data_IF_781429750368
#
_entry.id   IF_781429750368
#
_cell.length_a   1.000
_cell.length_b   1.000
_cell.length_c   1.000
_cell.angle_alpha   90.00
_cell.angle_beta   90.00
_cell.angle_gamma   90.00
#
_symmetry.space_group_name_H-M   'P 1'
#
loop_
_entity.id
_entity.type
_entity.pdbx_description
1 polymer ?
#
# COMPACT_ATOMS: atom_id res chain seq x y z
N UNK A 1 52.08 -8.89 12.31
CA UNK A 1 50.57 -8.52 12.35
C UNK A 1 49.99 -9.60 12.23
N UNK A 2 49.53 -10.23 13.26
CA UNK A 2 48.75 -11.31 13.48
C UNK A 2 47.27 -10.44 13.03
N UNK A 3 46.63 -10.74 12.06
CA UNK A 3 45.07 -10.16 11.38
C UNK A 3 44.03 -11.59 11.69
N UNK A 4 43.83 -10.88 12.89
CA UNK A 4 42.60 -11.01 14.02
C UNK A 4 41.66 -12.02 13.40
N UNK A 5 41.39 -14.04 13.48
CA UNK A 5 40.39 -14.74 13.36
C UNK A 5 39.14 -14.32 13.74
N UNK A 6 38.74 -13.55 14.43
CA UNK A 6 37.14 -12.47 14.44
C UNK A 6 36.62 -11.99 13.23
N UNK A 7 37.59 -11.58 12.62
CA UNK A 7 37.36 -10.63 11.35
C UNK A 7 37.04 -11.48 10.15
N UNK A 8 37.70 -12.88 9.98
CA UNK A 8 37.11 -13.84 8.47
C UNK A 8 35.61 -14.50 9.48
N UNK A 9 35.04 -14.14 10.48
CA UNK A 9 34.57 -15.20 10.82
C UNK A 9 33.07 -13.76 10.97
N UNK A 10 33.33 -12.50 11.17
CA UNK A 10 32.32 -11.47 11.35
C UNK A 10 31.73 -11.19 9.15
N UNK A 11 32.60 -11.40 8.68
CA UNK A 11 32.59 -10.90 6.98
C UNK A 11 31.90 -12.53 6.71
N UNK A 12 31.42 -13.66 7.20
CA UNK A 12 31.06 -14.52 6.84
C UNK A 12 29.41 -14.67 7.71
N UNK A 13 29.61 -13.86 8.34
CA UNK A 13 28.35 -13.65 9.20
C UNK A 13 27.51 -12.74 8.42
N UNK A 14 28.22 -11.49 7.82
CA UNK A 14 27.42 -10.31 7.42
C UNK A 14 27.41 -10.65 5.88
N UNK A 15 28.10 -12.19 5.28
CA UNK A 15 27.90 -12.62 3.68
C UNK A 15 25.98 -13.39 4.37
N UNK A 16 26.18 -14.10 4.95
CA UNK A 16 25.00 -15.14 5.35
C UNK A 16 23.73 -14.30 5.74
N UNK A 17 23.92 -13.17 6.45
CA UNK A 17 22.68 -12.50 6.78
C UNK A 17 22.18 -11.79 5.42
N UNK A 18 23.36 -11.03 4.55
CA UNK A 18 22.83 -10.81 3.18
C UNK A 18 22.26 -11.44 2.45
N UNK A 19 22.17 -12.84 2.52
CA UNK A 19 21.26 -13.89 1.57
C UNK A 19 20.15 -14.13 2.43
N UNK A 20 20.35 -14.34 3.51
CA UNK A 20 18.42 -14.13 4.31
C UNK A 20 17.57 -13.25 3.56
N UNK A 21 16.21 -13.83 2.97
CA UNK A 21 15.58 -13.39 2.25
C UNK A 21 15.19 -12.00 3.50
N UNK A 22 14.76 -10.94 2.89
CA UNK A 22 14.08 -9.96 3.46
C UNK A 22 12.72 -10.34 4.13
N UNK A 23 12.97 -10.35 5.66
CA UNK A 23 11.34 -10.48 6.25
C UNK A 23 10.87 -9.96 5.94
N UNK A 24 9.77 -9.83 5.10
CA UNK A 24 8.48 -8.71 4.72
C UNK A 24 7.47 -9.31 5.19
N UNK A 25 7.96 -8.43 6.15
CA UNK A 25 5.99 -9.01 7.12
C UNK A 25 5.18 -7.93 6.60
N UNK A 26 4.95 -8.34 5.20
CA UNK A 26 3.44 -7.71 4.83
C UNK A 26 1.86 -7.89 5.78
N UNK A 27 1.82 -7.22 6.45
CA UNK A 27 0.25 -7.17 7.30
C UNK A 27 -0.55 -5.84 6.67
N UNK A 28 -1.17 -6.00 5.65
CA UNK A 28 -2.12 -6.10 4.99
C UNK A 28 -3.55 -6.20 5.45
N UNK A 29 -3.82 -4.76 6.63
CA UNK A 29 -4.76 -4.96 7.37
C UNK A 29 -5.57 -3.77 6.40
N UNK A 30 -6.87 -4.47 5.40
CA UNK A 30 -7.75 -3.54 5.25
C UNK A 30 -7.34 -3.12 3.72
N UNK A 31 -6.49 -2.31 3.22
CA UNK A 31 -5.89 -1.97 2.50
C UNK A 31 -4.80 -1.63 2.08
N UNK A 32 -4.29 -1.41 0.42
CA UNK A 32 -3.05 -0.71 0.16
C UNK A 32 -3.09 0.54 -0.83
N UNK A 33 -2.34 1.29 -0.80
CA UNK A 33 -2.64 2.55 -1.73
C UNK A 33 -0.55 2.34 -2.69
N UNK A 34 -0.85 2.66 -3.66
CA UNK A 34 0.63 2.75 -4.52
C UNK A 34 -0.10 4.23 -5.53
N UNK A 35 0.87 4.70 -5.92
CA UNK A 35 0.85 6.03 -6.92
C UNK A 35 2.13 6.31 -7.59
N UNK A 36 1.70 6.43 -9.17
CA UNK A 36 2.44 6.74 -9.85
C UNK A 36 2.30 8.19 -10.36
N UNK A 37 3.61 8.84 -11.15
CA UNK A 37 3.32 10.41 -11.52
C UNK A 37 2.59 9.72 -13.00
N UNK A 38 1.96 10.53 -13.39
CA UNK A 38 1.18 10.63 -14.71
C UNK A 38 2.12 12.14 -15.36
N UNK A 39 1.74 12.40 -17.07
CA UNK A 39 1.90 13.64 -17.20
C UNK A 39 0.84 14.31 -17.05
N UNK A 40 0.99 15.35 -16.46
CA UNK A 40 0.29 16.80 -16.30
C UNK A 40 -0.36 17.22 -17.47
N UNK A 41 -1.73 17.72 -17.26
CA UNK A 41 -2.37 18.14 -18.12
C UNK A 41 -2.66 19.87 -18.11
N UNK A 42 -1.96 20.35 -16.81
CA UNK A 42 -2.05 21.92 -16.69
C UNK A 42 -0.63 22.36 -15.83
N UNK A 43 -0.03 23.02 -16.50
CA UNK A 43 1.17 23.45 -16.16
C UNK A 43 1.26 24.10 -14.51
N UNK A 44 2.19 23.30 -14.44
CA UNK A 44 2.71 23.36 -12.74
C UNK A 44 2.05 22.65 -11.56
N UNK A 45 1.08 21.76 -12.20
CA UNK A 45 0.69 20.83 -11.09
C UNK A 45 0.49 19.53 -11.25
N UNK A 46 1.27 19.04 -10.32
CA UNK A 46 1.51 17.34 -10.28
C UNK A 46 0.30 16.30 -10.50
N UNK A 47 0.61 15.54 -11.49
CA UNK A 47 -0.46 14.76 -11.45
C UNK A 47 -0.40 13.58 -11.24
N UNK A 48 -1.06 12.89 -10.21
CA UNK A 48 -0.58 10.90 -10.02
C UNK A 48 -1.86 10.25 -10.72
N UNK A 49 -1.08 9.02 -10.75
CA UNK A 49 -2.43 7.63 -10.94
C UNK A 49 -2.38 7.05 -9.66
N UNK A 50 -3.54 7.02 -8.88
CA UNK A 50 -3.56 5.79 -7.55
C UNK A 50 -4.03 5.03 -7.92
N UNK A 51 -3.49 3.98 -7.26
CA UNK A 51 -4.04 2.90 -7.24
C UNK A 51 -4.52 2.41 -6.00
N UNK A 52 -5.96 1.93 -5.13
CA UNK A 52 -6.48 1.45 -3.70
C UNK A 52 -6.72 0.16 -3.98
N UNK A 53 -5.82 -0.76 -3.13
CA UNK A 53 -6.42 -2.27 -3.15
C UNK A 53 -7.24 -2.42 -2.23
N UNK A 54 -8.09 -2.63 -1.83
CA UNK A 54 -9.04 -3.06 -0.96
C UNK A 54 -8.61 -4.88 -0.75
N UNK A 55 -8.91 -5.59 0.04
CA UNK A 55 -8.26 -6.86 0.91
C UNK A 55 -9.36 -6.96 1.75
N UNK A 56 -10.69 -7.74 0.92
CA UNK A 56 -12.16 -8.43 1.83
C UNK A 56 -11.93 -10.10 1.66
N UNK A 57 -12.29 -10.49 2.88
CA UNK A 57 -12.92 -11.45 3.05
C UNK A 57 -13.78 -11.95 1.77
N UNK A 58 -13.82 -13.65 1.60
CA UNK A 58 -14.63 -14.36 0.51
C UNK A 58 -15.93 -13.92 1.04
N UNK A 59 -16.26 -14.21 2.45
CA UNK A 59 -17.58 -14.14 3.11
C UNK A 59 -18.33 -13.00 3.38
N UNK A 60 -17.51 -11.92 2.98
CA UNK A 60 -17.85 -10.59 2.80
C UNK A 60 -17.94 -9.53 1.70
N UNK A 61 -18.11 -10.31 0.27
CA UNK A 61 -17.61 -9.40 -0.99
C UNK A 61 -17.79 -7.92 -0.82
N UNK A 62 -16.82 -7.43 -1.33
CA UNK A 62 -17.12 -5.89 -1.81
C UNK A 62 -18.07 -5.59 -2.86
N UNK A 63 -19.00 -5.02 -2.36
CA UNK A 63 -20.30 -4.25 -3.10
C UNK A 63 -20.17 -3.37 -4.01
N UNK A 64 -19.39 -2.33 -2.63
CA UNK A 64 -19.12 -0.96 -4.06
C UNK A 64 -18.15 -0.67 -5.16
N UNK A 65 -18.77 -0.21 -6.07
CA UNK A 65 -18.27 -0.05 -7.54
C UNK A 65 -16.65 1.30 -7.39
N UNK A 66 -17.54 2.25 -6.40
CA UNK A 66 -16.54 3.37 -6.19
C UNK A 66 -16.00 3.53 -4.64
N UNK A 67 -14.61 3.94 -4.73
CA UNK A 67 -14.29 4.69 -2.91
C UNK A 67 -13.97 6.06 -3.05
N UNK A 68 -13.65 7.04 -2.08
CA UNK A 68 -13.69 8.25 -1.65
C UNK A 68 -12.18 8.18 -1.65
N UNK A 69 -10.84 8.40 -2.33
CA UNK A 69 -9.20 9.05 -2.12
C UNK A 69 -8.99 10.06 -1.15
N UNK A 70 -8.97 11.15 -0.19
CA UNK A 70 -9.00 11.64 0.29
C UNK A 70 -7.13 12.37 -0.31
N UNK A 71 -7.26 13.66 -0.63
CA UNK A 71 -5.41 14.25 -0.37
C UNK A 71 -5.71 15.17 0.39
N UNK A 72 -4.92 15.50 1.27
CA UNK A 72 -4.95 16.27 2.67
C UNK A 72 -3.47 16.67 3.05
N UNK A 73 -3.07 18.05 2.73
CA UNK A 73 -1.79 19.05 2.94
C UNK A 73 -1.17 18.36 4.43
N UNK A 74 -0.24 18.14 4.37
CA UNK A 74 0.05 18.22 5.43
C UNK A 74 -0.18 16.94 6.33
N UNK A 75 -1.27 16.60 6.82
CA UNK A 75 -1.73 15.67 7.71
C UNK A 75 -2.99 15.05 7.49
N UNK A 76 -3.45 13.73 8.01
CA UNK A 76 -4.69 13.39 7.45
C UNK A 76 -5.73 14.05 8.35
N UNK A 77 -6.04 15.25 8.94
CA UNK A 77 -7.02 15.85 9.87
C UNK A 77 -7.19 17.53 8.94
N UNK A 78 -6.64 17.35 7.85
CA UNK A 78 -6.91 18.61 7.21
C UNK A 78 -8.56 18.86 6.98
N UNK A 79 -8.83 20.62 7.31
CA UNK A 79 -9.98 20.52 7.17
C UNK A 79 -11.27 20.81 6.05
N UNK A 80 -10.13 20.66 5.15
CA UNK A 80 -10.80 20.81 3.77
C UNK A 80 -10.16 19.72 2.53
N UNK A 81 -10.17 18.42 2.85
CA UNK A 81 -9.21 17.71 1.76
C UNK A 81 -10.11 17.47 0.89
N UNK A 82 -8.77 17.40 -0.39
CA UNK A 82 -9.62 17.36 -1.75
C UNK A 82 -9.87 15.95 -1.80
N UNK A 83 -11.13 15.51 -2.30
CA UNK A 83 -11.67 14.21 -2.29
C UNK A 83 -11.99 13.82 -3.75
N UNK A 84 -11.52 12.81 -4.45
CA UNK A 84 -11.35 12.25 -5.53
C UNK A 84 -12.16 10.72 -5.71
N UNK A 85 -13.35 10.47 -6.61
CA UNK A 85 -13.82 9.05 -6.73
C UNK A 85 -13.14 8.37 -7.21
N UNK A 86 -12.28 7.45 -6.74
CA UNK A 86 -11.74 6.26 -7.71
C UNK A 86 -12.76 5.13 -8.08
N UNK A 87 -13.04 4.88 -8.93
CA UNK A 87 -13.56 3.72 -9.31
C UNK A 87 -13.36 2.30 -9.35
N UNK A 88 -14.05 1.27 -9.38
CA UNK A 88 -13.21 -0.20 -9.16
C UNK A 88 -13.12 -0.85 -11.11
N UNK A 89 -11.43 -1.06 -11.08
CA UNK A 89 -11.07 -1.39 -12.18
C UNK A 89 -11.50 -2.94 -12.64
N UNK A 90 -10.92 -3.81 -11.23
CA UNK A 90 -10.73 -4.97 -11.66
C UNK A 90 -11.62 -5.34 -9.65
N UNK A 91 -12.02 -6.85 -9.76
CA UNK A 91 -12.17 -7.38 -8.92
C UNK A 91 -12.10 -9.21 -9.47
N UNK A 92 -11.05 -9.83 -8.58
CA UNK A 92 -10.40 -11.09 -8.66
C UNK A 92 -9.74 -12.03 -6.88
N UNK A 93 -10.21 -13.17 -7.44
CA UNK A 93 -9.55 -13.59 -5.77
C UNK A 93 -7.64 -14.09 -5.70
N UNK A 94 -7.06 -13.84 -4.84
CA UNK A 94 -5.87 -14.58 -4.43
C UNK A 94 -5.53 -14.74 -2.90
N UNK A 95 -4.71 -15.47 -2.78
CA UNK A 95 -4.47 -16.06 -1.85
C UNK A 95 -3.14 -15.35 -1.45
N UNK A 96 -2.99 -14.64 -0.07
CA UNK A 96 -1.93 -13.43 0.40
C UNK A 96 -1.13 -14.47 1.10
N UNK A 97 0.03 -14.38 0.49
CA UNK A 97 1.09 -15.21 1.43
C UNK A 97 1.31 -14.42 3.24
N UNK A 98 0.68 -14.83 3.76
CA UNK A 98 1.31 -15.03 5.40
C UNK A 98 2.49 -15.81 5.67
N UNK A 99 2.86 -15.73 7.10
CA UNK A 99 4.08 -15.77 7.66
C UNK A 99 3.43 -17.50 8.81
N UNK A 100 2.05 -17.94 7.97
CA UNK A 100 1.80 -18.99 8.49
C UNK A 100 1.72 -20.27 7.75
N UNK A 101 1.02 -21.45 7.78
CA UNK A 101 0.70 -22.29 7.30
C UNK A 101 -0.43 -22.19 6.43
N UNK A 102 -1.25 -21.33 7.03
CA UNK A 102 -2.64 -21.24 5.94
C UNK A 102 -2.58 -19.72 5.28
N UNK A 103 -2.80 -20.00 4.14
CA UNK A 103 -2.85 -18.52 3.21
C UNK A 103 -4.11 -18.56 2.85
N UNK A 104 -4.82 -17.66 3.39
CA UNK A 104 -6.13 -17.12 3.41
C UNK A 104 -6.39 -16.36 1.88
N UNK A 105 -7.38 -17.07 1.48
CA UNK A 105 -8.09 -16.91 0.18
C UNK A 105 -8.98 -15.27 0.33
N UNK A 106 -8.43 -14.05 -0.07
CA UNK A 106 -9.07 -12.70 -0.07
C UNK A 106 -9.70 -12.71 -1.49
N UNK A 107 -10.90 -11.51 -1.58
CA UNK A 107 -11.18 -11.36 -2.86
C UNK A 107 -10.46 -9.96 -2.90
N UNK A 108 -9.77 -9.32 -4.02
CA UNK A 108 -9.43 -7.84 -3.89
C UNK A 108 -9.91 -7.31 -4.98
N UNK A 109 -10.29 -5.69 -4.81
CA UNK A 109 -10.91 -5.21 -5.27
C UNK A 109 -9.92 -4.08 -5.77
N UNK A 110 -9.50 -3.55 -6.90
CA UNK A 110 -8.66 -2.36 -7.37
C UNK A 110 -9.57 -1.02 -7.60
N UNK A 111 -9.34 -0.36 -6.80
CA UNK A 111 -9.64 0.84 -7.36
C UNK A 111 -8.70 1.99 -7.73
N UNK A 112 -9.20 2.57 -9.12
CA UNK A 112 -8.13 3.45 -9.59
C UNK A 112 -8.77 5.22 -9.71
N UNK A 113 -8.19 6.14 -9.47
CA UNK A 113 -8.32 7.51 -9.77
C UNK A 113 -7.10 8.15 -10.10
N UNK A 114 -7.34 9.02 -11.48
CA UNK A 114 -6.22 10.17 -11.38
C UNK A 114 -6.18 11.67 -10.42
N UNK A 115 -5.76 11.83 -9.97
CA UNK A 115 -5.47 13.42 -9.17
C UNK A 115 -4.57 14.02 -9.61
N UNK A 116 -5.46 15.59 -9.66
CA UNK A 116 -4.28 16.59 -9.79
C UNK A 116 -3.84 17.31 -8.55
N UNK A 117 -2.93 17.37 -7.88
CA UNK A 117 -2.43 17.76 -6.51
C UNK A 117 -2.17 19.71 -6.41
N UNK A 118 -2.99 20.57 -6.19
CA UNK A 118 -3.48 22.05 -6.16
C UNK A 118 -2.10 22.37 -5.62
N UNK A 119 -2.20 23.52 -6.33
CA UNK A 119 -1.22 24.70 -5.66
C UNK A 119 -0.97 25.09 -4.29
N UNK A 120 -0.32 25.68 -3.51
CA UNK A 120 0.88 25.62 -3.94
C UNK A 120 1.57 23.98 -3.72
N UNK A 121 2.67 23.67 -4.62
CA UNK A 121 3.70 22.58 -4.18
C UNK A 121 3.92 22.15 -2.54
N UNK A 122 3.50 21.56 -2.20
CA UNK A 122 3.66 20.75 -0.75
C UNK A 122 4.22 19.19 -0.60
N UNK A 123 4.14 18.80 0.75
CA UNK A 123 3.46 17.55 1.28
C UNK A 123 2.06 17.01 1.21
N UNK A 124 1.84 16.31 0.37
CA UNK A 124 0.28 15.53 0.51
C UNK A 124 0.34 14.26 0.95
N UNK A 125 -0.57 13.94 1.51
CA UNK A 125 -1.22 12.51 2.65
C UNK A 125 -2.24 11.94 1.89
N UNK A 126 -2.04 11.41 1.21
CA UNK A 126 -2.91 10.65 0.30
C UNK A 126 -3.75 9.81 1.20
N UNK A 127 -5.41 9.13 1.72
CA UNK A 127 -5.74 8.49 1.68
C UNK A 127 -7.49 7.69 1.07
N UNK A 128 -7.18 6.64 1.58
CA UNK A 128 -8.71 6.32 1.12
C UNK A 128 -9.51 5.70 2.09
N UNK A 129 -10.65 5.64 2.27
CA UNK A 129 -11.97 5.40 3.58
C UNK A 129 -12.32 3.80 2.48
N UNK A 130 -11.58 2.61 2.88
CA UNK A 130 -12.17 1.18 2.46
C UNK A 130 -12.85 0.48 3.66
N UNK A 131 -13.77 -0.44 3.45
CA UNK A 131 -14.40 -1.38 4.42
C UNK A 131 -13.12 -2.22 4.63
N UNK A 132 -11.91 -2.52 6.06
CA UNK A 132 -11.50 -3.12 6.16
C UNK A 132 -12.56 -4.41 6.78
N UNK A 133 -12.04 -5.70 6.28
CA UNK A 133 -12.77 -6.80 6.49
C UNK A 133 -11.30 -7.81 6.79
N UNK A 134 -11.17 -7.52 7.68
CA UNK A 134 -9.70 -8.62 7.87
C UNK A 134 -10.13 -9.73 9.16
N UNK A 135 -9.82 -11.00 9.05
CA UNK A 135 -9.25 -11.90 9.56
C UNK A 135 -9.26 -12.13 11.16
N UNK A 136 -10.14 -13.01 11.63
CA UNK A 136 -10.30 -12.84 13.18
C UNK A 136 -8.21 -12.54 13.48
N UNK A 137 -7.76 -11.96 14.36
CA UNK A 137 -6.68 -12.13 14.61
C UNK A 137 -6.55 -13.34 15.48
N UNK A 138 -6.38 -14.64 14.80
CA UNK A 138 -5.77 -15.79 15.92
C UNK A 138 -4.57 -15.54 16.53
N UNK A 139 -4.35 -14.60 17.84
CA UNK A 139 -3.75 -14.37 18.59
C UNK A 139 -3.06 -15.77 19.57
#
# INVERSE_FOLDING_TARGET
MRICTPFRWLLALLLAVGSLSAAQASHIRGGDITYATIASTTAGVPRYHVVVRNFVELNSPVTSTTTVLNASRGNCSAATPLAVTATRTQLFNSNIQTCGTISPLYQIAVYEADLDLPLPLGQWVLSATVNARAFTILN
#
